data_IF_241126036946
#
_entry.id   IF_241126036946
#
_cell.length_a   1.000
_cell.length_b   1.000
_cell.length_c   1.000
_cell.angle_alpha   90.00
_cell.angle_beta   90.00
_cell.angle_gamma   90.00
#
_symmetry.space_group_name_H-M   'P 1'
#
loop_
_entity.id
_entity.type
_entity.pdbx_description
1 polymer ?
#
# COMPACT_ATOMS: atom_id res chain seq x y z
N UNK A 1 37.71 10.04 -21.85
CA UNK A 1 36.74 10.00 -20.38
C UNK A 1 35.87 8.14 -20.58
N UNK A 2 35.50 7.95 -19.32
CA UNK A 2 35.02 6.74 -19.41
C UNK A 2 33.16 7.32 -19.44
N UNK A 3 32.34 6.47 -19.70
CA UNK A 3 31.31 6.84 -19.45
C UNK A 3 30.18 4.97 -19.65
N UNK A 4 29.25 4.54 -18.62
CA UNK A 4 28.49 3.77 -19.05
C UNK A 4 26.98 4.25 -19.29
N UNK A 5 25.94 3.76 -20.25
CA UNK A 5 24.75 3.43 -20.16
C UNK A 5 24.08 2.68 -19.53
N UNK A 6 23.10 2.44 -18.71
CA UNK A 6 22.36 1.46 -18.18
C UNK A 6 20.87 2.03 -18.40
N UNK A 7 20.01 0.81 -19.02
CA UNK A 7 19.06 1.00 -19.16
C UNK A 7 18.09 -0.16 -18.82
N UNK A 8 16.51 0.25 -18.30
CA UNK A 8 15.86 -0.65 -17.39
C UNK A 8 14.29 0.15 -17.90
N UNK A 9 13.56 -0.83 -17.85
CA UNK A 9 12.09 -0.92 -17.59
C UNK A 9 11.77 -0.74 -16.27
N UNK A 10 10.40 0.06 -15.51
CA UNK A 10 10.35 0.40 -14.68
C UNK A 10 8.85 0.03 -14.86
N UNK A 11 7.94 0.03 -13.41
CA UNK A 11 6.80 -0.05 -13.47
C UNK A 11 6.28 0.96 -12.24
N UNK A 12 6.92 1.79 -11.05
CA UNK A 12 6.92 2.73 -10.71
C UNK A 12 6.13 3.41 -11.03
N UNK A 13 4.88 3.39 -11.10
CA UNK A 13 4.03 4.88 -11.57
C UNK A 13 2.76 4.01 -12.54
N UNK A 14 1.85 4.99 -13.12
CA UNK A 14 0.36 4.79 -13.69
C UNK A 14 0.63 4.26 -14.86
N UNK A 15 1.84 4.18 -15.35
CA UNK A 15 2.33 3.83 -16.71
C UNK A 15 3.75 3.07 -16.87
N UNK A 16 3.85 1.91 -17.81
CA UNK A 16 5.27 1.07 -18.28
C UNK A 16 5.99 2.38 -18.87
N UNK A 17 7.49 2.73 -18.17
CA UNK A 17 8.54 2.80 -18.56
C UNK A 17 9.43 2.63 -18.70
N UNK A 18 10.10 3.21 -19.54
CA UNK A 18 11.67 2.79 -20.23
C UNK A 18 12.31 4.08 -19.24
N UNK A 19 13.63 3.93 -18.43
CA UNK A 19 14.54 4.71 -18.22
C UNK A 19 16.02 4.35 -18.51
N UNK A 20 16.70 5.61 -19.34
CA UNK A 20 17.96 4.92 -19.54
C UNK A 20 18.77 6.23 -18.91
N UNK A 21 19.89 5.42 -18.05
CA UNK A 21 20.92 6.31 -17.55
C UNK A 21 22.35 6.85 -17.78
N UNK A 22 22.98 7.69 -17.93
CA UNK A 22 23.95 8.04 -18.82
C UNK A 22 24.93 8.51 -17.30
N UNK A 23 26.55 7.39 -16.79
CA UNK A 23 27.26 8.05 -16.13
C UNK A 23 27.97 8.46 -16.69
N UNK A 24 29.41 9.53 -16.63
CA UNK A 24 30.10 9.68 -17.01
C UNK A 24 30.98 9.85 -15.56
N UNK A 25 32.47 9.64 -15.55
CA UNK A 25 33.51 10.32 -14.55
C UNK A 25 32.64 11.51 -13.75
N UNK A 26 32.42 12.52 -14.32
CA UNK A 26 32.00 13.54 -13.33
C UNK A 26 30.78 13.64 -13.24
N UNK A 27 29.93 13.24 -13.84
CA UNK A 27 28.22 13.61 -14.01
C UNK A 27 27.41 12.08 -14.53
N UNK A 28 26.00 12.40 -14.31
CA UNK A 28 24.74 11.66 -14.29
C UNK A 28 23.47 12.31 -15.19
N UNK A 29 23.18 11.69 -16.24
CA UNK A 29 21.97 12.08 -16.79
C UNK A 29 20.92 10.92 -17.19
N UNK A 30 19.51 11.46 -16.89
CA UNK A 30 18.23 10.76 -16.68
C UNK A 30 17.54 10.79 -17.94
N UNK A 31 17.56 9.46 -18.75
CA UNK A 31 16.42 9.55 -19.93
C UNK A 31 14.99 8.63 -19.67
N UNK A 32 13.85 9.30 -19.85
CA UNK A 32 12.72 8.99 -19.77
C UNK A 32 11.89 8.96 -21.14
N UNK A 33 11.00 7.69 -21.11
CA UNK A 33 10.52 7.19 -22.21
C UNK A 33 9.59 6.77 -21.67
N UNK A 34 7.90 7.35 -21.67
CA UNK A 34 6.52 6.66 -21.68
C UNK A 34 6.86 4.71 -22.68
N UNK A 35 6.20 3.76 -22.15
CA UNK A 35 6.50 2.41 -22.72
C UNK A 35 7.57 1.43 -22.42
N UNK A 36 7.66 0.30 -22.99
CA UNK A 36 8.61 -1.06 -22.13
C UNK A 36 8.73 -2.02 -23.56
N UNK A 37 8.63 -1.53 -24.49
CA UNK A 37 8.95 -2.34 -25.69
C UNK A 37 10.36 -2.23 -26.45
N UNK A 38 10.70 -3.12 -27.07
CA UNK A 38 11.92 -2.82 -27.38
C UNK A 38 12.41 -1.65 -28.97
N UNK A 39 11.79 -1.04 -28.96
CA UNK A 39 11.69 -0.54 -29.96
C UNK A 39 11.70 1.60 -28.96
N UNK A 40 10.35 1.40 -27.59
CA UNK A 40 11.42 2.57 -26.33
C UNK A 40 12.63 2.10 -25.80
N UNK A 41 12.94 1.15 -25.48
CA UNK A 41 14.21 0.66 -25.09
C UNK A 41 15.73 1.18 -25.90
N UNK A 42 15.44 1.03 -27.16
CA UNK A 42 16.70 1.32 -27.73
C UNK A 42 16.18 2.64 -28.14
N UNK A 43 14.93 3.13 -28.17
CA UNK A 43 15.24 5.37 -28.29
C UNK A 43 15.44 5.76 -26.91
N UNK A 44 15.24 5.61 -26.01
CA UNK A 44 15.88 5.55 -24.61
C UNK A 44 17.40 5.93 -24.72
N UNK A 45 17.83 4.78 -25.00
CA UNK A 45 19.12 4.91 -25.07
C UNK A 45 19.92 5.57 -25.80
N UNK A 46 18.99 5.65 -27.36
CA UNK A 46 19.85 6.46 -28.40
C UNK A 46 19.96 8.00 -27.70
N UNK A 47 18.82 8.14 -26.88
CA UNK A 47 18.68 9.43 -26.65
C UNK A 47 20.14 9.99 -25.59
N UNK A 48 20.45 8.97 -24.42
CA UNK A 48 21.33 9.11 -23.88
C UNK A 48 22.66 9.05 -24.48
N UNK A 49 23.13 7.82 -25.91
CA UNK A 49 24.10 7.90 -26.92
C UNK A 49 24.04 9.36 -27.21
N UNK A 50 23.03 10.10 -27.52
CA UNK A 50 23.27 11.22 -28.38
C UNK A 50 23.78 12.14 -27.30
N UNK A 51 23.19 12.44 -26.17
CA UNK A 51 24.07 13.09 -25.00
C UNK A 51 24.90 13.18 -24.97
N UNK A 52 25.96 11.97 -24.92
CA UNK A 52 27.28 11.43 -24.69
C UNK A 52 27.95 11.79 -26.01
N UNK A 53 27.47 12.07 -26.37
CA UNK A 53 28.14 11.66 -28.24
C UNK A 53 28.57 13.15 -28.58
N UNK A 54 27.66 14.23 -28.06
CA UNK A 54 27.99 15.68 -27.91
C UNK A 54 29.11 15.99 -26.86
N UNK A 55 29.19 15.35 -25.50
CA UNK A 55 30.64 15.60 -25.07
C UNK A 55 31.64 14.99 -25.97
N UNK A 56 31.37 13.85 -26.38
CA UNK A 56 32.43 13.12 -26.84
C UNK A 56 33.12 14.03 -28.01
N UNK A 57 32.36 14.87 -28.99
CA UNK A 57 33.09 15.94 -29.73
C UNK A 57 34.19 16.10 -29.24
N UNK A 58 34.66 16.46 -27.84
CA UNK A 58 35.75 17.40 -27.57
C UNK A 58 36.56 16.66 -26.58
N UNK A 59 36.40 14.84 -26.51
CA UNK A 59 37.32 14.46 -26.19
C UNK A 59 36.89 12.80 -26.09
N UNK A 60 37.72 11.87 -26.48
CA UNK A 60 37.63 10.66 -27.07
C UNK A 60 36.76 9.49 -25.66
N UNK A 61 35.59 9.23 -26.10
CA UNK A 61 34.63 8.31 -24.61
C UNK A 61 35.03 6.70 -25.27
N UNK A 62 35.36 6.17 -24.02
CA UNK A 62 35.17 4.43 -24.06
C UNK A 62 34.05 4.37 -23.13
N UNK A 63 32.91 3.94 -23.87
CA UNK A 63 31.70 3.51 -23.93
C UNK A 63 31.47 2.25 -23.43
N UNK A 64 30.48 1.87 -22.27
CA UNK A 64 29.46 0.92 -21.75
C UNK A 64 28.60 0.80 -22.44
N UNK A 65 27.20 0.35 -23.00
CA UNK A 65 25.58 -0.15 -22.82
C UNK A 65 25.38 -1.23 -22.00
N UNK A 66 24.94 -1.35 -21.52
CA UNK A 66 24.06 -2.65 -20.81
C UNK A 66 23.29 -3.33 -21.31
N UNK A 67 22.43 -2.45 -22.48
CA UNK A 67 21.69 -3.16 -23.40
C UNK A 67 21.74 -4.02 -24.72
N UNK A 68 22.29 -5.66 -24.86
CA UNK A 68 22.66 -5.80 -25.61
C UNK A 68 22.67 -5.63 -27.39
N UNK A 69 21.14 -5.72 -26.86
CA UNK A 69 20.75 -5.37 -28.53
C UNK A 69 20.94 -3.96 -29.17
N UNK A 70 20.92 -2.90 -28.38
CA UNK A 70 21.50 -1.59 -28.39
C UNK A 70 23.18 -1.10 -29.02
N UNK A 71 23.96 -1.83 -28.12
CA UNK A 71 25.47 -2.17 -28.36
C UNK A 71 25.73 -2.52 -29.67
N UNK A 72 24.87 -4.07 -29.76
CA UNK A 72 25.59 -4.61 -31.21
C UNK A 72 25.01 -3.20 -32.23
N UNK A 73 24.02 -2.85 -32.04
CA UNK A 73 23.51 -1.73 -32.93
C UNK A 73 24.61 -0.78 -33.42
N UNK A 74 25.02 0.03 -32.33
CA UNK A 74 25.87 1.08 -32.44
C UNK A 74 27.34 0.43 -32.92
N UNK A 75 27.30 -0.67 -32.61
CA UNK A 75 28.57 -1.42 -32.83
C UNK A 75 28.85 -1.69 -34.01
N UNK A 76 27.62 -1.88 -35.07
CA UNK A 76 27.29 -1.95 -36.19
C UNK A 76 27.82 -0.62 -37.13
N UNK A 77 27.49 0.33 -36.62
CA UNK A 77 27.74 1.90 -37.12
C UNK A 77 28.97 2.57 -36.62
N UNK A 78 29.62 1.66 -35.65
CA UNK A 78 30.94 2.38 -35.42
C UNK A 78 31.55 3.68 -35.95
N UNK A 79 31.77 3.31 -37.07
CA UNK A 79 32.50 4.40 -38.27
C UNK A 79 32.06 5.67 -38.69
N UNK A 80 30.46 5.78 -38.22
CA UNK A 80 29.85 6.97 -38.09
C UNK A 80 30.15 8.20 -36.93
N UNK A 81 30.99 7.01 -35.75
CA UNK A 81 30.62 7.59 -34.43
C UNK A 81 32.73 7.52 -33.88
N UNK A 82 33.30 8.13 -34.96
CA UNK A 82 34.80 7.77 -34.48
C UNK A 82 35.68 8.36 -33.18
N UNK A 83 34.62 8.98 -32.47
CA UNK A 83 34.69 9.74 -31.14
C UNK A 83 34.54 8.60 -30.09
N UNK A 84 34.32 7.78 -30.62
CA UNK A 84 33.44 6.60 -29.05
C UNK A 84 34.00 5.51 -29.33
N UNK A 85 34.96 4.87 -28.68
CA UNK A 85 35.25 3.54 -28.78
C UNK A 85 33.92 2.54 -27.63
N UNK A 86 33.91 1.54 -28.67
CA UNK A 86 32.57 0.67 -26.83
C UNK A 86 33.44 -0.52 -27.02
N UNK A 87 33.16 -0.61 -25.55
CA UNK A 87 33.19 -1.98 -24.61
C UNK A 87 32.54 -2.51 -24.45
N UNK A 88 31.64 -4.08 -24.38
CA UNK A 88 31.20 -5.22 -24.32
C UNK A 88 31.19 -5.31 -22.57
N UNK A 89 32.75 -5.30 -22.11
CA UNK A 89 32.21 -5.80 -20.84
C UNK A 89 32.69 -4.68 -19.65
N UNK A 90 32.12 -4.16 -18.86
CA UNK A 90 32.43 -3.06 -17.82
C UNK A 90 33.12 -3.46 -16.56
N UNK A 91 34.70 -3.54 -16.72
CA UNK A 91 35.30 -4.20 -15.63
C UNK A 91 35.60 -2.89 -14.99
N UNK A 92 36.40 -3.03 -13.89
CA UNK A 92 37.11 -1.67 -13.35
C UNK A 92 36.36 -0.23 -12.86
N UNK A 93 37.24 0.42 -13.38
CA UNK A 93 35.94 1.85 -13.37
C UNK A 93 34.49 1.97 -13.96
N UNK A 94 34.73 1.33 -15.16
CA UNK A 94 33.17 1.56 -16.14
C UNK A 94 32.41 0.35 -15.22
N UNK A 95 32.70 -0.60 -14.80
CA UNK A 95 31.43 -1.59 -13.60
C UNK A 95 31.44 -0.13 -12.57
N UNK A 96 32.27 0.76 -12.24
CA UNK A 96 31.52 1.70 -11.08
C UNK A 96 30.90 2.62 -11.74
N UNK A 97 30.83 3.08 -13.16
CA UNK A 97 30.01 3.99 -13.77
C UNK A 97 28.66 3.12 -14.28
N UNK A 98 28.92 1.76 -14.54
CA UNK A 98 27.59 0.92 -14.94
C UNK A 98 26.45 1.21 -13.58
N UNK A 99 27.14 1.38 -12.25
CA UNK A 99 26.73 0.83 -11.19
C UNK A 99 25.71 2.44 -10.37
N UNK A 100 27.08 3.59 -11.34
CA UNK A 100 26.49 4.92 -10.80
C UNK A 100 24.82 5.10 -11.93
N UNK A 101 24.75 4.80 -12.71
CA UNK A 101 23.75 4.98 -13.99
C UNK A 101 22.60 4.14 -13.11
N UNK A 102 23.18 2.73 -12.52
CA UNK A 102 21.67 1.94 -11.77
C UNK A 102 21.36 2.94 -11.03
N UNK A 103 22.20 3.02 -10.07
CA UNK A 103 21.48 4.06 -8.81
C UNK A 103 21.02 5.04 -9.09
N UNK A 104 20.96 6.23 -9.73
CA UNK A 104 19.98 7.04 -10.72
C UNK A 104 19.14 6.70 -11.32
N UNK A 105 18.58 5.76 -11.83
CA UNK A 105 17.15 4.63 -12.15
C UNK A 105 16.52 4.71 -10.49
N UNK A 106 17.49 3.93 -9.92
CA UNK A 106 16.78 3.44 -8.90
C UNK A 106 16.30 4.54 -7.93
N UNK A 107 17.35 5.77 -7.57
CA UNK A 107 16.75 7.16 -7.12
C UNK A 107 15.64 7.82 -7.53
N UNK A 108 15.17 7.70 -8.87
CA UNK A 108 14.20 8.05 -9.46
C UNK A 108 12.75 7.41 -9.57
N UNK A 109 13.15 5.87 -9.21
CA UNK A 109 11.75 4.96 -9.18
C UNK A 109 11.66 5.38 -7.33
N UNK A 110 12.39 5.45 -6.63
CA UNK A 110 12.08 5.74 -5.27
C UNK A 110 11.19 7.31 -5.24
N UNK A 111 11.98 8.45 -5.65
CA UNK A 111 11.16 9.80 -5.72
C UNK A 111 9.15 9.15 -6.54
N UNK A 112 9.54 8.59 -7.81
CA UNK A 112 7.91 8.40 -8.31
C UNK A 112 7.13 7.56 -7.14
N UNK A 113 7.59 6.82 -6.22
CA UNK A 113 7.22 5.91 -5.75
C UNK A 113 6.64 6.88 -4.40
N UNK A 114 6.86 7.82 -3.90
CA UNK A 114 6.99 8.70 -2.97
C UNK A 114 5.88 9.44 -3.72
N UNK A 115 6.03 10.13 -4.39
CA UNK A 115 4.99 11.31 -5.33
C UNK A 115 3.26 10.40 -5.32
N UNK A 116 3.66 9.20 -5.63
CA UNK A 116 2.19 8.71 -5.92
C UNK A 116 1.97 7.89 -4.77
N UNK A 117 2.36 7.53 -3.32
CA UNK A 117 2.28 7.58 -2.32
C UNK A 117 1.41 9.12 -1.76
N UNK A 118 2.05 10.26 -1.80
CA UNK A 118 1.46 11.57 -1.44
C UNK A 118 0.17 12.07 -2.39
N UNK A 119 0.50 11.42 -3.37
CA UNK A 119 -1.27 11.42 -3.97
C UNK A 119 -2.22 10.82 -3.51
N UNK A 120 -2.30 9.51 -3.48
CA UNK A 120 -2.86 8.33 -2.27
C UNK A 120 -3.50 8.87 -1.30
N UNK A 121 -2.44 9.49 -0.64
CA UNK A 121 -2.70 10.38 0.59
C UNK A 121 -3.46 11.52 0.74
N UNK A 122 -3.39 12.27 -0.20
CA UNK A 122 -3.57 13.38 -0.75
C UNK A 122 -5.38 12.96 -1.05
N UNK A 123 -5.35 12.36 -1.98
CA UNK A 123 -6.81 11.98 -2.39
C UNK A 123 -7.21 11.37 -1.17
N UNK A 124 -7.07 10.63 -0.54
CA UNK A 124 -7.93 9.59 0.83
C UNK A 124 -8.22 10.98 1.73
N UNK A 125 -7.16 12.13 1.71
CA UNK A 125 -7.52 12.97 2.75
C UNK A 125 -8.98 13.89 2.37
N UNK A 126 -9.09 14.24 1.27
CA UNK A 126 -9.94 14.86 0.54
C UNK A 126 -11.44 14.47 0.64
N UNK A 127 -11.12 12.57 0.89
CA UNK A 127 -12.74 11.80 1.27
C UNK A 127 -12.94 11.95 2.53
N UNK A 128 -14.61 12.28 2.77
CA UNK A 128 -15.11 12.67 4.17
C UNK A 128 -14.50 10.96 4.88
N UNK A 129 -14.11 11.54 6.21
CA UNK A 129 -13.85 10.07 7.18
C UNK A 129 -15.12 9.27 6.68
N UNK A 130 -14.51 7.74 6.68
CA UNK A 130 -15.67 6.90 6.43
C UNK A 130 -16.09 6.28 7.94
N UNK A 131 -17.37 6.46 8.20
CA UNK A 131 -17.80 6.01 9.88
C UNK A 131 -18.21 4.43 10.00
N UNK A 132 -17.14 3.72 10.06
CA UNK A 132 -17.72 2.60 10.62
C UNK A 132 -17.80 2.08 12.25
N UNK A 133 -18.84 1.32 12.37
CA UNK A 133 -19.12 1.00 13.65
C UNK A 133 -18.16 -0.19 13.82
N UNK A 134 -17.90 -0.83 15.36
CA UNK A 134 -16.99 -2.19 15.94
C UNK A 134 -17.77 -2.63 17.05
N UNK A 135 -17.82 -3.76 17.38
CA UNK A 135 -18.45 -4.27 18.22
C UNK A 135 -17.92 -5.64 18.70
N UNK A 136 -17.78 -6.53 19.82
CA UNK A 136 -17.64 -7.60 20.03
C UNK A 136 -18.59 -8.32 21.33
N UNK A 137 -18.90 -9.54 20.99
CA UNK A 137 -19.86 -10.38 21.77
C UNK A 137 -19.25 -11.71 22.22
N UNK A 138 -19.09 -11.91 23.18
CA UNK A 138 -18.27 -12.91 24.28
C UNK A 138 -20.02 -13.45 25.20
N UNK A 139 -19.74 -14.78 24.96
CA UNK A 139 -20.82 -15.81 26.11
C UNK A 139 -19.98 -16.61 26.95
N UNK A 140 -20.92 -16.44 28.53
CA UNK A 140 -20.32 -16.51 29.81
C UNK A 140 -19.70 -18.00 29.37
N UNK A 141 -20.61 -18.90 28.70
CA UNK A 141 -20.14 -20.84 28.45
C UNK A 141 -19.53 -20.87 27.11
N UNK A 142 -18.91 -20.41 26.36
CA UNK A 142 -18.09 -20.27 25.55
C UNK A 142 -16.83 -19.48 25.01
N UNK A 143 -15.68 -20.04 24.78
CA UNK A 143 -14.52 -19.87 24.36
C UNK A 143 -14.34 -18.70 23.15
N UNK A 144 -13.92 -17.86 23.35
CA UNK A 144 -13.63 -16.55 22.20
C UNK A 144 -14.57 -15.42 22.19
N UNK A 145 -14.59 -15.15 21.19
CA UNK A 145 -15.15 -13.77 21.03
C UNK A 145 -16.12 -13.30 19.12
N UNK A 146 -17.04 -13.09 19.22
CA UNK A 146 -17.60 -13.04 18.10
C UNK A 146 -17.29 -11.39 17.89
N UNK A 147 -17.27 -11.04 16.40
CA UNK A 147 -16.19 -10.02 16.00
C UNK A 147 -17.49 -9.05 15.00
N UNK A 148 -18.24 -7.61 15.22
CA UNK A 148 -18.59 -7.44 13.99
C UNK A 148 -17.91 -6.12 14.18
N UNK A 149 -17.99 -5.21 12.57
CA UNK A 149 -17.86 -4.15 12.06
C UNK A 149 -18.84 -3.57 10.63
N UNK A 150 -19.14 -2.63 10.01
CA UNK A 150 -19.97 -2.43 9.47
C UNK A 150 -19.47 -0.80 9.16
N UNK A 151 -19.69 -0.18 7.83
CA UNK A 151 -19.42 1.37 7.18
C UNK A 151 -20.97 1.92 7.11
N UNK A 152 -21.03 2.67 7.46
CA UNK A 152 -22.18 3.43 7.08
C UNK A 152 -22.46 3.76 5.14
N UNK A 153 -21.76 2.53 4.47
CA UNK A 153 -22.10 2.44 3.11
C UNK A 153 -22.26 0.81 3.37
N UNK A 154 -22.68 0.17 4.25
CA UNK A 154 -22.88 -0.95 4.23
C UNK A 154 -21.97 -2.35 4.31
N UNK A 155 -20.40 -1.86 3.88
CA UNK A 155 -19.49 -2.58 3.63
C UNK A 155 -19.12 -2.61 4.76
N UNK A 156 -19.05 -4.74 5.27
CA UNK A 156 -19.31 -5.19 6.50
C UNK A 156 -18.58 -6.60 6.28
N UNK A 157 -18.23 -6.68 7.87
CA UNK A 157 -17.62 -8.07 7.99
C UNK A 157 -17.77 -8.38 9.62
N UNK A 158 -18.21 -10.22 9.52
CA UNK A 158 -18.15 -10.38 11.11
C UNK A 158 -17.45 -11.41 10.95
N UNK A 159 -16.75 -12.10 12.28
CA UNK A 159 -15.84 -13.10 12.48
C UNK A 159 -15.76 -13.52 13.85
N UNK A 160 -15.59 -15.12 13.86
CA UNK A 160 -15.50 -15.21 15.62
C UNK A 160 -13.54 -15.76 15.71
N UNK A 161 -13.78 -14.80 16.65
CA UNK A 161 -12.51 -15.12 17.36
C UNK A 161 -11.79 -16.08 18.36
N UNK A 162 -11.60 -17.12 18.30
CA UNK A 162 -11.63 -18.29 19.11
C UNK A 162 -10.45 -18.35 20.53
N UNK A 163 -9.88 -17.55 19.96
CA UNK A 163 -8.30 -17.47 20.78
C UNK A 163 -8.67 -16.55 21.94
N UNK A 164 -9.65 -15.36 21.57
CA UNK A 164 -9.92 -14.31 22.26
C UNK A 164 -10.57 -14.32 23.86
N UNK A 165 -9.89 -14.07 24.28
CA UNK A 165 -9.57 -14.60 26.16
C UNK A 165 -10.57 -13.40 26.37
N UNK A 166 -10.69 -12.03 26.67
CA UNK A 166 -11.83 -11.40 27.26
C UNK A 166 -12.60 -10.55 26.11
N UNK A 167 -13.46 -9.85 27.05
CA UNK A 167 -14.49 -9.19 25.43
C UNK A 167 -13.54 -7.88 25.39
N UNK A 168 -12.74 -6.85 25.91
CA UNK A 168 -11.67 -6.24 26.15
C UNK A 168 -10.51 -6.62 24.59
N UNK A 169 -10.44 -7.60 24.64
CA UNK A 169 -9.53 -8.09 23.47
C UNK A 169 -10.47 -8.50 22.50
N UNK A 170 -11.46 -8.83 22.08
CA UNK A 170 -13.08 -9.26 21.33
C UNK A 170 -12.84 -7.39 20.53
N UNK A 171 -13.10 -6.54 21.51
CA UNK A 171 -13.55 -5.45 20.85
C UNK A 171 -11.80 -4.40 20.27
N UNK A 172 -10.81 -4.94 20.95
CA UNK A 172 -9.71 -4.43 20.18
C UNK A 172 -9.34 -5.44 18.76
N UNK A 173 -9.94 -6.49 18.84
CA UNK A 173 -9.87 -6.87 17.90
C UNK A 173 -10.75 -6.78 16.85
N UNK A 174 -12.13 -6.44 16.61
CA UNK A 174 -13.16 -5.86 15.88
C UNK A 174 -12.73 -4.78 15.43
N UNK A 175 -11.76 -3.39 16.15
CA UNK A 175 -11.30 -2.79 15.72
C UNK A 175 -10.04 -2.51 14.75
N UNK A 176 -9.19 -3.54 15.28
CA UNK A 176 -8.09 -4.43 14.24
C UNK A 176 -9.04 -4.25 12.61
N UNK A 177 -10.24 -5.49 13.11
CA UNK A 177 -10.69 -5.75 11.72
C UNK A 177 -11.21 -4.93 10.93
N UNK A 178 -11.96 -3.41 11.24
CA UNK A 178 -12.18 -2.41 10.83
C UNK A 178 -11.02 -1.26 10.14
N UNK A 179 -9.93 -1.33 10.91
CA UNK A 179 -9.07 -0.77 10.24
C UNK A 179 -7.99 -1.56 9.03
N UNK A 180 -7.81 -2.96 9.13
CA UNK A 180 -7.50 -3.64 7.99
C UNK A 180 -8.40 -3.85 6.85
N UNK A 181 -9.54 -3.62 6.83
CA UNK A 181 -11.18 -3.85 6.00
C UNK A 181 -11.21 -2.47 5.26
N UNK A 182 -10.34 -1.41 5.79
CA UNK A 182 -10.63 -0.15 5.01
C UNK A 182 -9.60 0.02 4.70
N UNK A 183 -8.14 0.02 4.46
CA UNK A 183 -6.74 0.24 4.54
C UNK A 183 -6.47 1.88 3.69
N UNK A 184 -7.66 2.44 2.83
CA UNK A 184 -7.66 3.39 1.74
C UNK A 184 -8.27 4.51 1.96
N UNK A 185 -9.05 4.51 3.46
CA UNK A 185 -9.47 5.66 4.31
C UNK A 185 -9.35 5.97 5.26
N UNK A 186 -9.53 6.89 5.44
CA UNK A 186 -9.51 8.05 6.63
C UNK A 186 -11.02 7.17 7.94
N UNK A 187 -10.35 6.89 8.90
CA UNK A 187 -11.92 6.19 9.48
C UNK A 187 -11.90 7.30 10.75
N UNK A 188 -13.11 7.18 10.29
CA UNK A 188 -14.46 7.52 12.18
C UNK A 188 -14.77 5.94 12.35
N UNK A 189 -14.34 5.38 13.84
CA UNK A 189 -14.76 4.55 14.54
C UNK A 189 -15.62 4.68 15.68
N UNK A 190 -16.75 4.15 15.39
CA UNK A 190 -18.05 4.20 16.85
C UNK A 190 -17.66 2.64 17.51
N UNK A 191 -17.56 3.20 18.65
CA UNK A 191 -17.24 1.78 19.71
C UNK A 191 -17.84 2.24 20.90
N UNK A 192 -18.48 1.34 21.70
CA UNK A 192 -19.44 1.35 23.02
C UNK A 192 -17.92 1.17 24.16
N UNK A 193 -16.83 0.67 23.85
CA UNK A 193 -15.69 0.54 24.53
C UNK A 193 -15.15 1.33 24.73
N UNK A 194 -14.90 2.09 26.26
CA UNK A 194 -14.09 2.95 26.45
C UNK A 194 -13.16 2.39 26.89
N UNK A 195 -13.11 1.31 27.69
CA UNK A 195 -11.46 0.09 27.62
C UNK A 195 -10.42 0.16 26.39
N UNK A 196 -11.31 -0.24 25.16
CA UNK A 196 -10.76 -0.10 24.02
C UNK A 196 -10.02 1.10 23.61
N UNK A 197 -10.88 2.16 23.50
CA UNK A 197 -10.18 3.74 23.17
C UNK A 197 -9.29 4.00 24.59
N UNK A 198 -9.51 3.43 25.54
CA UNK A 198 -8.75 3.72 26.94
C UNK A 198 -6.74 3.17 26.13
N UNK A 199 -6.84 2.08 25.92
CA UNK A 199 -5.69 0.90 25.38
C UNK A 199 -5.41 1.65 24.36
N UNK A 200 -5.88 1.94 23.08
CA UNK A 200 -5.17 2.56 22.26
C UNK A 200 -5.02 4.53 22.25
N UNK A 201 -5.21 4.96 23.31
CA UNK A 201 -5.18 6.09 23.88
C UNK A 201 -3.29 6.19 25.19
N UNK A 202 -3.03 4.91 24.87
CA UNK A 202 -1.91 4.91 26.02
C UNK A 202 -2.44 5.01 27.65
N UNK A 203 -3.70 5.11 27.77
CA UNK A 203 -4.83 5.65 29.17
C UNK A 203 -5.27 4.52 30.48
N UNK A 204 -4.84 3.50 29.37
CA UNK A 204 -5.38 2.49 30.12
C UNK A 204 -4.23 1.60 31.20
N UNK A 205 -4.62 1.87 32.65
CA UNK A 205 -4.01 1.73 33.66
C UNK A 205 -3.71 0.04 34.33
N UNK A 206 -4.33 -0.71 33.03
CA UNK A 206 -4.46 -2.17 33.60
C UNK A 206 -3.18 -2.95 32.73
N UNK A 207 -3.02 -3.76 33.41
CA UNK A 207 -2.15 -5.38 32.43
C UNK A 207 -2.52 -6.04 31.26
N UNK A 208 -3.17 -5.71 30.71
CA UNK A 208 -4.24 -6.66 29.64
C UNK A 208 -2.93 -7.05 29.06
N UNK A 209 -3.34 -7.99 28.63
CA UNK A 209 -2.75 -9.32 27.88
C UNK A 209 -2.83 -9.23 26.01
N UNK A 210 -3.26 -7.51 26.12
CA UNK A 210 -4.15 -7.43 24.61
C UNK A 210 -2.69 -6.40 23.94
N UNK A 211 -1.31 -6.00 24.38
CA UNK A 211 -0.59 -5.25 23.91
C UNK A 211 -0.45 -5.40 22.19
N UNK A 212 -0.07 -7.07 22.18
CA UNK A 212 0.20 -7.38 20.79
C UNK A 212 -0.85 -6.79 19.77
N UNK A 213 -2.18 -7.04 20.30
CA UNK A 213 -3.75 -6.58 19.73
C UNK A 213 -3.48 -4.60 19.25
N UNK A 214 -2.77 -3.66 20.29
CA UNK A 214 -2.73 -2.62 20.03
C UNK A 214 -1.74 -2.14 19.35
N UNK A 215 -0.65 -2.98 19.02
CA UNK A 215 0.66 -2.04 18.70
C UNK A 215 -0.07 -3.19 16.76
N UNK A 216 -0.65 -3.57 16.47
CA UNK A 216 -0.99 -4.50 15.40
C UNK A 216 -1.80 -3.06 14.75
N UNK A 217 -2.89 -1.86 15.78
CA UNK A 217 -3.46 -1.74 15.63
C UNK A 217 -2.58 -0.50 15.35
N UNK A 218 -1.87 0.00 16.27
CA UNK A 218 -1.45 1.16 15.66
C UNK A 218 -0.22 1.00 14.33
N UNK A 219 -0.20 0.06 14.02
CA UNK A 219 0.55 -0.15 12.76
C UNK A 219 -0.39 -0.30 11.69
N UNK A 220 -1.55 -0.45 11.80
CA UNK A 220 -2.62 -0.34 10.80
C UNK A 220 -3.06 0.83 10.79
N UNK A 221 -3.03 1.38 11.36
CA UNK A 221 -3.45 3.24 11.09
C UNK A 221 -2.55 4.40 10.87
N UNK A 222 -0.88 3.75 11.11
CA UNK A 222 -0.08 4.79 10.37
C UNK A 222 0.03 5.34 9.26
N UNK A 223 0.12 6.09 8.94
CA UNK A 223 -0.33 7.49 7.59
C UNK A 223 -1.03 7.77 7.16
N UNK A 224 -2.31 7.31 8.21
CA UNK A 224 -3.87 7.46 7.92
C UNK A 224 -4.82 8.31 9.11
N UNK A 225 -5.84 9.54 8.81
CA UNK A 225 -6.33 9.85 10.41
C UNK A 225 -7.25 8.37 10.58
N UNK A 226 -7.14 8.53 11.85
CA UNK A 226 -8.39 7.37 12.59
C UNK A 226 -8.69 8.15 13.48
N UNK A 227 -10.17 8.72 13.89
CA UNK A 227 -10.80 9.09 15.21
C UNK A 227 -11.38 7.94 16.01
N UNK A 228 -11.50 7.73 17.24
CA UNK A 228 -11.96 6.81 17.64
C UNK A 228 -13.32 7.84 18.46
N UNK A 229 -14.47 7.30 18.77
CA UNK A 229 -15.48 7.93 19.33
C UNK A 229 -16.23 7.11 19.95
N UNK A 230 -16.80 7.32 21.12
CA UNK A 230 -17.28 6.39 22.50
C UNK A 230 -19.31 7.01 21.89
N UNK A 231 -19.59 5.97 21.27
CA UNK A 231 -21.11 5.85 21.44
C UNK A 231 -21.78 5.06 22.79
N UNK A 232 -22.73 5.22 23.18
CA UNK A 232 -23.42 4.57 23.66
C UNK A 232 -24.14 3.00 23.47
N UNK A 233 -23.44 1.95 23.95
CA UNK A 233 -24.40 0.71 23.73
C UNK A 233 -25.62 0.68 23.99
N UNK A 234 -26.62 0.21 23.01
CA UNK A 234 -27.87 -0.26 23.44
C UNK A 234 -28.67 1.21 23.55
N UNK A 235 -28.41 2.26 22.94
CA UNK A 235 -29.15 3.90 22.59
C UNK A 235 -29.80 3.78 21.80
N UNK A 236 -29.79 3.25 20.69
CA UNK A 236 -30.49 2.88 19.14
C UNK A 236 -29.58 3.80 18.33
N UNK A 237 -28.19 3.62 18.74
CA UNK A 237 -27.58 4.37 17.55
C UNK A 237 -27.26 3.11 16.53
N UNK A 238 -27.66 3.36 15.37
CA UNK A 238 -28.13 2.11 14.14
C UNK A 238 -26.69 1.61 13.47
N UNK A 239 -26.01 2.18 13.37
CA UNK A 239 -24.88 1.37 12.94
C UNK A 239 -23.96 1.10 14.02
N UNK A 240 -24.19 1.03 15.39
CA UNK A 240 -23.56 0.40 16.37
C UNK A 240 -24.54 -0.49 17.06
N UNK A 241 -25.64 -0.69 16.66
CA UNK A 241 -26.62 -2.33 16.91
C UNK A 241 -26.30 -3.08 15.65
N UNK A 242 -26.17 -1.98 14.37
CA UNK A 242 -25.77 -2.91 13.50
C UNK A 242 -24.56 -4.33 13.66
N UNK A 243 -23.77 -3.61 13.96
CA UNK A 243 -21.98 -3.85 14.82
C UNK A 243 -22.30 -4.64 15.63
N UNK A 244 -23.17 -4.81 16.49
CA UNK A 244 -23.15 -5.23 17.44
C UNK A 244 -24.74 -6.77 17.00
N UNK A 245 -25.23 -6.46 16.46
CA UNK A 245 -25.95 -7.99 15.42
C UNK A 245 -25.08 -8.79 15.00
N UNK A 246 -23.79 -7.93 13.77
CA UNK A 246 -22.98 -8.74 13.44
C UNK A 246 -22.49 -9.36 14.22
N UNK A 247 -21.52 -9.09 15.60
CA UNK A 247 -21.04 -9.78 16.59
C UNK A 247 -21.48 -11.41 17.17
N UNK A 248 -22.65 -10.42 17.34
CA UNK A 248 -23.03 -11.72 18.33
C UNK A 248 -23.87 -12.88 16.87
N UNK A 249 -24.15 -12.42 15.80
CA UNK A 249 -23.99 -13.73 14.72
C UNK A 249 -22.74 -14.49 14.01
N UNK A 250 -22.02 -13.91 14.39
CA UNK A 250 -20.63 -14.41 14.43
C UNK A 250 -20.27 -15.66 15.54
N UNK A 251 -20.73 -15.19 16.66
CA UNK A 251 -20.40 -16.00 17.61
C UNK A 251 -21.55 -17.08 17.48
N UNK A 252 -22.79 -16.94 17.41
CA UNK A 252 -23.94 -17.53 16.80
C UNK A 252 -23.37 -18.46 16.00
N UNK A 253 -23.42 -18.38 14.78
CA UNK A 253 -23.03 -19.10 13.41
C UNK A 253 -22.00 -20.00 13.88
N UNK A 254 -20.46 -19.64 14.54
CA UNK A 254 -19.96 -20.69 15.22
C UNK A 254 -19.94 -21.65 16.05
N UNK A 255 -20.93 -21.27 16.97
CA UNK A 255 -21.29 -22.34 17.86
C UNK A 255 -22.12 -23.14 16.99
N UNK A 256 -23.29 -22.60 16.12
CA UNK A 256 -24.13 -23.68 15.55
C UNK A 256 -23.43 -23.93 14.41
N UNK A 257 -22.27 -23.69 14.09
CA UNK A 257 -20.90 -24.52 12.75
C UNK A 257 -22.31 -24.54 11.62
N UNK A 258 -23.11 -23.05 11.24
CA UNK A 258 -23.39 -22.14 10.21
C UNK A 258 -22.28 -22.35 8.99
N UNK A 259 -22.59 -22.97 7.83
CA UNK A 259 -22.06 -22.69 6.79
C UNK A 259 -21.25 -20.81 6.48
N UNK A 260 -20.13 -21.00 5.71
CA UNK A 260 -19.86 -19.42 5.38
C UNK A 260 -20.97 -18.52 4.71
N UNK A 261 -21.56 -19.37 3.63
CA UNK A 261 -22.46 -18.96 2.79
C UNK A 261 -23.69 -18.44 3.38
N UNK A 262 -24.13 -19.02 4.15
CA UNK A 262 -25.23 -19.28 5.52
C UNK A 262 -24.87 -17.88 5.81
N UNK A 263 -23.77 -17.69 7.03
CA UNK A 263 -22.99 -16.82 7.48
C UNK A 263 -23.10 -15.41 6.85
N UNK A 264 -22.39 -15.30 5.92
CA UNK A 264 -22.46 -13.97 4.82
C UNK A 264 -23.90 -13.86 4.71
N UNK A 265 -24.67 -14.37 4.45
CA UNK A 265 -26.40 -13.98 4.16
C UNK A 265 -27.13 -13.68 5.34
N UNK A 266 -26.78 -14.22 6.50
CA UNK A 266 -27.27 -13.71 7.83
C UNK A 266 -26.50 -12.55 8.23
N UNK A 267 -25.27 -11.98 7.85
CA UNK A 267 -24.66 -10.49 7.95
C UNK A 267 -25.58 -9.80 6.78
N UNK A 268 -25.63 -10.27 5.54
CA UNK A 268 -26.28 -9.37 4.58
C UNK A 268 -27.72 -9.01 5.07
N UNK A 269 -28.33 -9.55 5.25
CA UNK A 269 -29.96 -9.35 5.95
C UNK A 269 -29.55 -8.24 6.92
N UNK A 270 -28.57 -8.10 8.30
CA UNK A 270 -28.49 -7.77 9.44
C UNK A 270 -28.05 -6.17 8.52
N UNK A 271 -27.34 -6.17 7.74
CA UNK A 271 -26.91 -5.04 7.52
C UNK A 271 -28.18 -4.38 6.32
N UNK A 272 -29.12 -4.90 5.73
CA UNK A 272 -30.00 -4.65 4.91
C UNK A 272 -31.13 -3.76 6.08
N UNK A 273 -31.35 -4.18 7.23
CA UNK A 273 -31.97 -3.51 8.24
C UNK A 273 -31.41 -2.33 8.59
N UNK A 274 -30.50 -2.10 8.16
CA UNK A 274 -29.60 -0.45 8.59
C UNK A 274 -30.01 0.20 7.41
N UNK A 275 -30.24 0.06 6.82
CA UNK A 275 -30.72 0.99 5.30
C UNK A 275 -32.27 1.50 5.37
N UNK A 276 -32.99 0.16 6.27
CA UNK A 276 -34.68 0.67 6.34
C UNK A 276 -34.69 1.54 7.37
N UNK A 277 -33.89 1.31 8.82
CA UNK A 277 -34.07 1.87 9.61
C UNK A 277 -33.73 3.49 9.75
N UNK A 278 -32.37 3.57 8.40
CA UNK A 278 -32.36 5.07 7.80
C UNK A 278 -33.35 5.41 7.42
N UNK A 279 -33.51 5.22 6.46
CA UNK A 279 -34.62 5.64 5.68
C UNK A 279 -36.10 6.40 6.84
N UNK A 280 -36.39 5.38 7.29
CA UNK A 280 -37.47 5.36 8.06
C UNK A 280 -37.52 6.86 9.30
N UNK A 281 -35.85 7.00 9.46
CA UNK A 281 -35.20 8.51 10.23
C UNK A 281 -34.73 9.65 9.81
N UNK A 282 -35.33 9.54 8.38
CA UNK A 282 -34.76 11.41 7.26
C UNK A 282 -36.37 11.39 7.36
#
# INVERSE_FOLDING_TARGET
>A
MLAAIHIRQIHAGPKPMTCAALATDTDSALFLREGHDQTDRSLAGLEAFAALYEQAKCSPVRLHISDAGLRSTLEAVSDSFPAVDFVATPFGPLGTLLRRASDTIGAHVVTLAAEEEARRDTERAQLPPLAVATDASKARRFRGTGLGCVSEKGVHRMLMAPDARSILEGELLAIEMATTKFPDRDLHILTDSRLAIACLAGTYKGRPAVSGVVDRIHRSIQGRSVRFDWVRGHDGHPLNEAAHRLAVAARRCYDAKVSPAVAAEIARNIVASLDESRTLSA
#
